data_IF_170032493271
#
_entry.id   IF_170032493271
#
_cell.length_a   1.000
_cell.length_b   1.000
_cell.length_c   1.000
_cell.angle_alpha   90.00
_cell.angle_beta   90.00
_cell.angle_gamma   90.00
#
_symmetry.space_group_name_H-M   'P 1'
#
loop_
_entity.id
_entity.type
_entity.pdbx_description
1 polymer ?
#
# COMPACT_ATOMS: atom_id res chain seq x y z
N UNK A 1 -19.71 -11.54 -18.44
CA UNK A 1 -17.86 -10.61 -18.73
C UNK A 1 -18.62 -9.58 -17.83
N UNK A 2 -17.20 -9.30 -16.71
CA UNK A 2 -17.36 -8.67 -15.56
C UNK A 2 -17.25 -7.34 -16.08
N UNK A 3 -17.69 -5.98 -15.80
CA UNK A 3 -17.37 -4.74 -16.47
C UNK A 3 -16.34 -4.14 -16.00
N UNK A 4 -15.68 -4.77 -14.74
CA UNK A 4 -13.82 -4.78 -14.11
C UNK A 4 -13.49 -5.28 -15.55
N UNK A 5 -13.50 -6.44 -15.63
CA UNK A 5 -12.32 -7.17 -16.61
C UNK A 5 -12.14 -6.21 -17.36
N UNK A 6 -13.27 -5.20 -18.06
CA UNK A 6 -12.73 -4.78 -19.62
C UNK A 6 -12.06 -3.04 -19.29
N UNK A 7 -12.31 -2.76 -17.74
CA UNK A 7 -11.02 -1.65 -17.51
C UNK A 7 -9.71 -2.05 -17.06
N UNK A 8 -9.60 -3.77 -16.95
CA UNK A 8 -8.23 -3.90 -16.66
C UNK A 8 -7.95 -4.38 -18.00
N UNK A 9 -8.40 -4.60 -18.77
CA UNK A 9 -8.29 -5.03 -20.22
C UNK A 9 -7.63 -3.91 -21.13
N UNK A 10 -8.25 -2.97 -20.46
CA UNK A 10 -8.25 -1.60 -20.96
C UNK A 10 -6.92 -1.13 -20.55
N UNK A 11 -5.91 -1.29 -19.68
CA UNK A 11 -5.28 -0.97 -19.08
C UNK A 11 -5.40 0.70 -18.13
N UNK A 12 -6.94 0.75 -17.82
CA UNK A 12 -7.28 1.98 -16.74
C UNK A 12 -7.62 1.64 -15.08
N UNK A 13 -7.42 0.11 -14.81
CA UNK A 13 -7.45 0.03 -13.50
C UNK A 13 -6.45 -1.26 -13.08
N UNK A 14 -5.66 -1.17 -12.50
CA UNK A 14 -5.44 -2.79 -11.69
C UNK A 14 -5.68 -2.73 -10.20
N UNK A 15 -6.26 -4.28 -9.97
CA UNK A 15 -6.29 -4.72 -8.71
C UNK A 15 -5.46 -5.61 -8.18
N UNK A 16 -5.59 -5.03 -6.67
CA UNK A 16 -4.56 -5.96 -5.87
C UNK A 16 -5.11 -6.82 -4.83
N UNK A 17 -4.80 -8.09 -4.98
CA UNK A 17 -5.83 -8.91 -3.93
C UNK A 17 -5.21 -9.01 -2.39
N UNK A 18 -6.05 -9.08 -1.55
CA UNK A 18 -5.83 -8.98 0.22
C UNK A 18 -4.76 -10.42 0.16
N UNK A 19 -3.47 -10.28 0.69
CA UNK A 19 -2.73 -11.39 0.72
C UNK A 19 -3.24 -12.50 1.67
N UNK A 20 -3.23 -13.96 1.11
CA UNK A 20 -3.75 -14.98 1.89
C UNK A 20 -2.48 -16.37 1.16
N UNK A 21 -2.66 -17.05 1.97
CA UNK A 21 -1.66 -18.49 1.19
C UNK A 21 -2.91 -19.71 0.71
N UNK A 22 -3.91 -19.29 0.62
CA UNK A 22 -5.13 -19.47 -0.19
C UNK A 22 -5.39 -18.63 -1.75
N UNK A 23 -5.09 -19.56 -2.49
CA UNK A 23 -5.28 -18.46 -3.59
C UNK A 23 -6.98 -18.51 -4.00
N UNK A 24 -7.41 -19.67 -3.69
CA UNK A 24 -9.32 -19.71 -3.94
C UNK A 24 -9.34 -17.98 -2.56
N UNK A 25 -8.85 -18.02 -1.56
CA UNK A 25 -9.02 -16.96 -0.90
C UNK A 25 -9.03 -15.43 -1.46
N UNK A 26 -7.80 -15.31 -2.19
CA UNK A 26 -7.44 -14.15 -2.50
C UNK A 26 -8.03 -13.81 -3.70
N UNK A 27 -8.81 -14.80 -4.61
CA UNK A 27 -9.62 -14.40 -5.67
C UNK A 27 -11.09 -13.77 -5.35
N UNK A 28 -10.90 -14.81 -3.94
CA UNK A 28 -12.75 -14.24 -3.43
C UNK A 28 -13.01 -12.74 -2.25
N UNK A 29 -11.60 -12.53 -1.79
CA UNK A 29 -11.59 -11.77 -0.76
C UNK A 29 -11.85 -10.42 -1.82
N UNK A 30 -12.08 -9.29 -1.08
CA UNK A 30 -12.10 -7.84 -1.87
C UNK A 30 -10.53 -7.52 -2.20
N UNK A 31 -10.36 -6.52 -3.25
CA UNK A 31 -9.41 -6.34 -3.91
C UNK A 31 -9.45 -4.67 -3.63
N UNK A 32 -8.16 -3.93 -3.44
CA UNK A 32 -7.78 -2.66 -3.40
C UNK A 32 -7.98 -2.39 -5.18
N UNK A 33 -8.11 -1.53 -5.51
CA UNK A 33 -8.21 -0.85 -7.06
C UNK A 33 -7.64 0.36 -7.21
N UNK A 34 -6.32 0.36 -8.24
CA UNK A 34 -5.95 1.56 -8.39
C UNK A 34 -5.79 2.19 -10.11
N UNK A 35 -6.00 2.91 -9.94
CA UNK A 35 -5.97 4.13 -11.69
C UNK A 35 -4.17 3.95 -11.53
N UNK A 36 -4.36 3.52 -13.76
CA UNK A 36 -2.81 3.40 -13.73
C UNK A 36 -2.12 4.68 -14.33
N UNK A 37 -3.08 5.18 -14.99
CA UNK A 37 -3.10 7.44 -14.50
C UNK A 37 -3.39 8.02 -13.94
N UNK A 38 -2.93 8.78 -12.65
CA UNK A 38 -3.32 9.48 -12.11
C UNK A 38 -4.10 10.75 -12.80
N UNK A 39 -3.43 10.93 -13.94
CA UNK A 39 -4.47 12.24 -14.66
C UNK A 39 -5.84 11.81 -14.66
N UNK A 40 -6.40 10.94 -15.15
CA UNK A 40 -7.47 10.35 -15.37
C UNK A 40 -8.45 10.29 -14.20
N UNK A 41 -7.68 9.64 -12.82
CA UNK A 41 -8.40 9.75 -12.31
C UNK A 41 -8.27 10.93 -11.35
N UNK A 42 -7.99 11.68 -11.37
CA UNK A 42 -7.96 13.67 -10.77
C UNK A 42 -9.24 13.81 -11.75
N UNK A 43 -9.20 13.73 -13.24
CA UNK A 43 -9.99 14.28 -13.94
C UNK A 43 -11.45 14.06 -13.65
N UNK A 44 -11.76 12.70 -13.15
CA UNK A 44 -13.14 11.99 -13.01
C UNK A 44 -13.35 12.08 -11.45
N UNK A 45 -12.46 12.62 -10.47
CA UNK A 45 -12.58 12.97 -9.04
C UNK A 45 -13.48 14.03 -8.46
N UNK A 46 -14.26 13.78 -7.90
CA UNK A 46 -15.74 14.97 -7.93
C UNK A 46 -15.46 15.95 -6.70
N UNK A 47 -14.24 15.26 -5.58
CA UNK A 47 -14.05 14.98 -4.33
C UNK A 47 -12.76 15.92 -3.87
N UNK A 48 -12.69 16.82 -4.01
CA UNK A 48 -11.48 17.81 -3.84
C UNK A 48 -10.51 17.54 -2.46
N UNK A 49 -11.25 17.16 -1.31
CA UNK A 49 -10.33 17.05 0.09
C UNK A 49 -10.16 15.47 0.46
N UNK A 50 -10.92 14.39 0.85
CA UNK A 50 -10.38 13.07 0.99
C UNK A 50 -9.69 12.34 -0.24
N UNK A 51 -9.45 13.01 -1.20
CA UNK A 51 -8.52 12.02 -2.00
C UNK A 51 -7.32 12.16 -2.37
N UNK A 52 -6.67 13.27 -1.35
CA UNK A 52 -5.29 13.49 -1.57
C UNK A 52 -4.30 12.25 -0.58
N UNK A 53 -4.88 11.76 0.10
CA UNK A 53 -4.44 10.25 0.88
C UNK A 53 -4.15 9.23 -0.20
N UNK A 54 -5.52 9.18 -0.99
CA UNK A 54 -5.86 8.03 -2.29
C UNK A 54 -4.94 8.10 -3.44
N UNK A 55 -4.58 9.51 -4.00
CA UNK A 55 -3.68 10.04 -4.82
C UNK A 55 -2.31 9.72 -4.47
N UNK A 56 -1.91 9.84 -3.60
CA UNK A 56 -0.29 9.51 -2.48
C UNK A 56 -0.43 7.77 -2.98
N UNK A 57 -1.53 7.28 -2.25
CA UNK A 57 -1.53 5.90 -2.34
C UNK A 57 -1.11 5.11 -3.28
N UNK A 58 -1.98 5.94 -4.57
CA UNK A 58 -1.99 4.96 -5.98
C UNK A 58 -0.81 5.98 -6.89
N UNK A 59 -0.17 6.66 -6.27
CA UNK A 59 1.85 7.17 -6.86
C UNK A 59 2.65 6.11 -6.42
N UNK A 60 2.42 6.10 -5.09
CA UNK A 60 3.24 4.68 -4.47
C UNK A 60 2.99 3.44 -5.10
N UNK A 61 1.64 3.01 -5.43
CA UNK A 61 1.50 1.70 -6.18
C UNK A 61 1.99 1.75 -7.47
N UNK A 62 1.81 2.70 -8.12
CA UNK A 62 2.64 2.60 -9.61
C UNK A 62 4.13 2.72 -9.56
N UNK A 63 4.60 3.28 -8.76
CA UNK A 63 6.59 3.37 -8.38
C UNK A 63 6.38 1.65 -8.01
N UNK A 64 5.92 0.99 -6.85
CA UNK A 64 6.09 -0.44 -6.49
C UNK A 64 5.86 -1.09 -7.86
N UNK A 65 4.78 -1.11 -8.90
CA UNK A 65 4.48 -2.03 -9.68
C UNK A 65 5.68 -1.49 -10.98
N UNK A 66 6.73 -0.90 -11.31
CA UNK A 66 7.60 -0.76 -11.99
C UNK A 66 8.30 -1.36 -11.77
N UNK A 67 8.90 -2.11 -10.37
CA UNK A 67 9.71 -3.09 -9.98
C UNK A 67 8.95 -4.19 -9.18
N UNK A 68 8.14 -4.43 -8.97
CA UNK A 68 7.61 -5.93 -8.42
C UNK A 68 5.85 -6.21 -9.57
N UNK A 69 6.29 -7.15 -9.65
CA UNK A 69 4.74 -7.61 -9.68
C UNK A 69 3.59 -8.49 -8.77
N UNK A 70 3.98 -8.87 -7.68
CA UNK A 70 3.41 -9.62 -6.73
C UNK A 70 3.36 -8.38 -5.55
N UNK A 71 2.11 -7.65 -5.72
CA UNK A 71 1.73 -6.87 -4.81
C UNK A 71 0.54 -7.37 -4.17
N UNK A 72 0.41 -7.18 -3.24
CA UNK A 72 -0.98 -7.21 -2.29
C UNK A 72 -1.05 -6.63 -1.40
N UNK A 73 -2.60 -6.21 -0.50
CA UNK A 73 -2.47 -5.58 0.93
C UNK A 73 -2.53 -6.69 2.07
N UNK A 74 -2.39 -5.95 2.92
CA UNK A 74 -2.82 -7.04 4.52
C UNK A 74 -3.63 -6.21 5.17
N UNK A 75 -4.48 -7.19 5.42
CA UNK A 75 -5.97 -7.07 6.68
C UNK A 75 -6.07 -8.08 7.38
N UNK A 76 -5.90 -7.80 8.49
CA UNK A 76 -6.29 -8.63 10.07
C UNK A 76 -6.66 -7.66 11.07
N UNK A 77 -5.49 -7.91 12.33
CA UNK A 77 -5.80 -7.18 13.01
C UNK A 77 -5.89 -5.58 13.00
N UNK A 78 -4.75 -5.26 11.61
CA UNK A 78 -4.75 -4.11 11.26
C UNK A 78 -4.49 -4.05 10.15
N UNK A 79 -4.37 -3.32 9.35
CA UNK A 79 -3.75 -2.97 7.48
C UNK A 79 -2.75 -2.25 7.39
N UNK A 80 -2.35 -3.34 6.32
CA UNK A 80 -1.21 -2.64 5.62
C UNK A 80 -1.27 -2.42 4.51
N UNK A 81 -0.65 -1.38 3.63
CA UNK A 81 -1.41 -0.94 2.05
C UNK A 81 -0.57 -1.71 1.15
N UNK A 82 0.68 -2.46 1.40
CA UNK A 82 1.27 -3.03 0.35
C UNK A 82 2.14 -3.88 1.12
N UNK A 83 1.97 -4.85 0.75
CA UNK A 83 2.96 -6.08 0.65
C UNK A 83 3.49 -6.47 -0.47
N UNK A 84 4.55 -6.51 -0.57
CA UNK A 84 5.44 -6.53 -2.08
C UNK A 84 6.10 -8.30 -1.28
N UNK A 85 5.78 -9.33 -2.71
CA UNK A 85 6.42 -10.55 -2.86
C UNK A 85 7.51 -10.60 -3.45
N UNK A 86 9.00 -11.17 -3.21
CA UNK A 86 9.95 -11.52 -3.80
C UNK A 86 10.41 -13.00 -3.42
N UNK A 87 10.67 -13.77 -4.38
CA UNK A 87 10.82 -15.05 -4.91
C UNK A 87 10.37 -15.80 -3.42
N UNK A 88 8.94 -15.54 -3.50
CA UNK A 88 8.08 -16.42 -2.40
C UNK A 88 8.02 -16.02 -0.84
N UNK A 89 8.67 -14.83 -0.73
CA UNK A 89 8.74 -14.36 -0.02
C UNK A 89 8.50 -12.55 0.65
N UNK A 90 7.89 -12.25 1.85
CA UNK A 90 7.49 -11.11 1.77
C UNK A 90 8.54 -10.23 1.53
N UNK A 91 8.29 -9.25 0.73
CA UNK A 91 10.07 -8.33 0.43
C UNK A 91 10.11 -6.95 1.47
N UNK A 92 9.13 -6.06 0.97
CA UNK A 92 8.52 -4.82 1.91
C UNK A 92 7.21 -5.10 2.18
N UNK A 93 7.16 -4.08 3.35
CA UNK A 93 5.80 -3.88 4.24
C UNK A 93 5.56 -2.32 4.48
N UNK A 94 4.52 -1.85 3.18
CA UNK A 94 4.60 -0.41 3.16
C UNK A 94 2.95 -0.39 3.55
N UNK A 95 3.15 0.94 4.73
CA UNK A 95 1.78 1.93 4.67
C UNK A 95 1.96 3.19 4.03
N UNK A 96 0.81 3.48 3.78
CA UNK A 96 0.69 5.66 2.93
C UNK A 96 0.05 6.01 3.80
N UNK A 97 0.45 7.15 4.23
CA UNK A 97 -0.34 8.18 5.28
C UNK A 97 0.13 9.02 4.67
N UNK A 98 -1.40 10.43 3.84
CA UNK A 98 -0.46 11.80 3.57
C UNK A 98 0.54 12.72 4.62
N UNK A 99 -0.41 12.33 6.10
CA UNK A 99 0.03 13.25 7.08
C UNK A 99 0.05 12.38 8.29
N UNK A 100 1.07 11.88 9.23
CA UNK A 100 0.93 11.26 10.46
C UNK A 100 0.48 12.22 11.65
N UNK A 101 -0.48 11.92 12.43
CA UNK A 101 -0.63 13.20 13.84
C UNK A 101 -1.34 12.20 14.69
N UNK A 102 -1.88 12.90 15.75
CA UNK A 102 -1.66 12.09 17.10
C UNK A 102 -3.08 11.06 16.39
N UNK A 103 -3.97 11.53 16.02
CA UNK A 103 -5.13 11.17 15.47
C UNK A 103 -5.26 9.43 14.75
N UNK A 104 -3.91 9.61 13.58
CA UNK A 104 -4.10 8.39 12.81
C UNK A 104 -2.46 7.26 13.36
N UNK A 105 -1.82 7.87 14.08
CA UNK A 105 -0.86 7.92 14.34
C UNK A 105 -0.54 6.07 15.08
N UNK A 106 -1.49 6.06 15.85
CA UNK A 106 -2.07 4.59 16.55
C UNK A 106 -2.15 3.28 14.93
N UNK A 107 -3.43 3.55 14.82
CA UNK A 107 -3.40 3.33 13.42
C UNK A 107 -2.93 2.44 12.56
N UNK A 108 -2.22 3.51 12.18
CA UNK A 108 -1.12 3.36 11.20
C UNK A 108 0.15 3.04 11.29
N UNK A 109 0.91 3.02 12.57
CA UNK A 109 1.51 1.56 13.18
C UNK A 109 1.10 0.57 13.70
N UNK A 110 0.00 0.59 14.26
CA UNK A 110 -0.65 -0.65 14.76
C UNK A 110 -0.58 -1.85 13.46
N UNK A 111 -1.42 -1.20 12.55
CA UNK A 111 -1.32 -2.12 11.30
C UNK A 111 -0.59 -2.77 10.40
N UNK A 112 0.85 -1.60 10.85
CA UNK A 112 1.79 -2.09 10.38
C UNK A 112 3.57 -3.05 10.90
N UNK A 113 2.84 -3.19 12.25
CA UNK A 113 3.27 -3.78 12.90
C UNK A 113 2.03 -5.46 12.94
N UNK A 114 1.63 -5.55 12.75
CA UNK A 114 0.57 -6.33 12.79
C UNK A 114 1.02 -7.23 11.77
N UNK A 115 1.10 -6.16 10.26
CA UNK A 115 1.85 -7.01 9.18
C UNK A 115 3.08 -7.52 9.26
N UNK A 116 3.69 -6.86 10.21
CA UNK A 116 5.47 -7.23 10.44
C UNK A 116 5.33 -8.46 10.67
N UNK A 117 4.96 -8.63 12.35
CA UNK A 117 4.42 -9.80 12.94
C UNK A 117 4.24 -10.87 11.89
N UNK A 118 3.17 -10.58 11.32
CA UNK A 118 2.47 -11.60 10.61
C UNK A 118 3.56 -12.63 9.41
N UNK A 119 4.60 -11.55 8.73
CA UNK A 119 5.55 -12.12 7.63
C UNK A 119 7.06 -12.11 8.20
N UNK A 120 6.77 -12.12 9.68
CA UNK A 120 8.36 -12.25 10.30
C UNK A 120 9.36 -10.95 9.84
N UNK A 121 9.13 -9.71 9.71
CA UNK A 121 9.77 -8.89 9.36
C UNK A 121 10.25 -8.15 10.33
N UNK A 122 11.52 -7.46 10.65
CA UNK A 122 12.15 -6.31 11.48
C UNK A 122 11.86 -5.09 11.01
N UNK A 123 11.55 -4.72 9.68
CA UNK A 123 11.61 -3.34 9.10
C UNK A 123 10.16 -3.23 8.21
N UNK A 124 9.74 -2.10 8.77
CA UNK A 124 8.53 -1.62 8.17
C UNK A 124 8.65 -0.22 7.65
N UNK A 125 7.66 0.33 6.60
CA UNK A 125 8.12 1.90 6.06
C UNK A 125 6.17 2.38 6.30
N UNK A 126 6.19 3.17 6.68
CA UNK A 126 5.14 4.61 6.48
C UNK A 126 5.71 5.40 5.55
N UNK A 127 5.20 5.60 3.92
CA UNK A 127 5.67 6.58 3.84
C UNK A 127 4.36 8.25 3.56
N UNK A 128 5.00 8.88 3.44
CA UNK A 128 4.00 10.58 4.11
C UNK A 128 4.50 11.44 3.15
N UNK A 129 3.54 12.21 2.91
CA UNK A 129 4.12 13.45 2.23
C UNK A 129 5.40 13.85 2.20
N UNK A 130 5.42 14.32 3.21
CA UNK A 130 6.84 15.12 3.50
C UNK A 130 7.55 14.82 4.93
N UNK A 131 6.94 13.94 6.04
CA UNK A 131 7.58 13.49 7.08
C UNK A 131 8.33 12.27 7.08
N UNK A 132 9.12 13.10 8.28
CA UNK A 132 10.23 11.64 8.57
C UNK A 132 10.13 11.43 9.91
N UNK A 133 10.29 9.84 10.31
CA UNK A 133 10.11 9.30 11.98
C UNK A 133 10.50 8.00 12.24
N UNK A 134 10.89 7.69 13.26
CA UNK A 134 11.15 6.34 13.50
C UNK A 134 10.19 5.86 14.80
N UNK A 135 9.99 4.35 15.02
CA UNK A 135 9.31 3.82 15.86
C UNK A 135 9.67 2.37 16.06
N UNK A 136 9.35 2.00 17.48
CA UNK A 136 9.97 0.71 17.72
C UNK A 136 9.10 0.20 18.76
N UNK A 137 8.91 -1.26 18.20
CA UNK A 137 8.02 -2.01 19.11
C UNK A 137 9.31 -3.32 19.42
N UNK A 138 9.81 -3.59 20.53
CA UNK A 138 10.59 -4.71 20.61
C UNK A 138 12.07 -4.69 19.59
N UNK A 139 12.04 -5.60 18.64
CA UNK A 139 13.27 -5.51 17.63
C UNK A 139 12.20 -5.61 16.55
N UNK A 140 11.24 -4.76 16.42
CA UNK A 140 11.09 -4.12 14.86
C UNK A 140 11.01 -2.70 14.99
N UNK A 141 11.13 -1.70 13.42
CA UNK A 141 11.44 -0.85 13.45
C UNK A 141 10.45 -0.64 11.98
N UNK A 142 9.41 0.57 12.55
CA UNK A 142 8.99 1.64 11.69
C UNK A 142 9.82 2.94 11.37
N UNK A 143 10.47 2.71 9.29
CA UNK A 143 10.56 3.96 9.27
C UNK A 143 9.85 5.10 8.41
N UNK A 144 9.56 6.08 8.75
CA UNK A 144 8.59 7.13 8.15
C UNK A 144 9.17 7.87 6.93
N UNK A 145 9.39 7.70 6.14
CA UNK A 145 10.06 8.46 4.72
C UNK A 145 9.04 9.25 3.88
N UNK A 146 9.48 10.46 3.71
CA UNK A 146 8.79 11.37 2.71
C UNK A 146 8.67 10.52 1.14
N UNK A 147 7.23 10.58 0.73
CA UNK A 147 7.48 9.76 -0.37
C UNK A 147 8.89 10.33 -1.43
N UNK A 148 8.85 11.63 -2.10
CA UNK A 148 10.18 11.79 -2.74
C UNK A 148 11.42 10.95 -1.97
N UNK A 149 11.98 10.30 -1.29
CA UNK A 149 12.86 9.81 -0.66
C UNK A 149 12.81 8.18 -1.10
N UNK A 150 11.60 7.53 -0.69
CA UNK A 150 11.13 6.76 -0.72
C UNK A 150 11.04 6.36 -2.35
N UNK A 151 10.64 6.98 -3.56
CA UNK A 151 10.55 6.86 -4.81
C UNK A 151 11.75 7.09 -5.44
N UNK A 152 12.99 7.72 -4.60
CA UNK A 152 14.38 8.07 -5.70
C UNK A 152 15.25 6.89 -4.84
N UNK A 153 15.13 5.45 -4.06
CA UNK A 153 15.60 4.53 -3.43
C UNK A 153 15.56 4.07 -5.02
N UNK A 154 17.36 3.87 -5.57
CA UNK A 154 17.12 3.11 -6.47
C UNK A 154 18.14 2.21 -5.83
#
# INVERSE_FOLDING_TARGET
MDYFSYLQDAYLLEFIPLFDYSLKKQVRNPKKVYAIDLGIYQQNSTLFSDNIGHTLENAIYLYLRQNTKEIYYFQQEGECDFVTIRQGKADQLIQVCYKLNEMNLRRETEGLFSAMRFFNKKEGIIVTKNQRDCFTEGKMTIKVLPAFEFMNKN
#
